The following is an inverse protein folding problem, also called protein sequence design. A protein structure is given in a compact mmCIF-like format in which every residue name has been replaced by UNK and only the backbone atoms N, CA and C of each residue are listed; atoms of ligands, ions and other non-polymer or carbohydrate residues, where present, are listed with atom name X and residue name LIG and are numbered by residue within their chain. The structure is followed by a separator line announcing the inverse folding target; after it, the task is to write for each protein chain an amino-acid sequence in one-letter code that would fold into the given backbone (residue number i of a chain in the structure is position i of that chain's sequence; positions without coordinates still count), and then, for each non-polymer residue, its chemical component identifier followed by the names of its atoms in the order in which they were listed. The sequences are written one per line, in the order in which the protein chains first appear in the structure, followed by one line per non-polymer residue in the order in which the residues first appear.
data_IF_048845638642
#
_entry.id   IF_048845638642
#
_cell.length_a   1.000
_cell.length_b   1.000
_cell.length_c   1.000
_cell.angle_alpha   90.00
_cell.angle_beta   90.00
_cell.angle_gamma   90.00
#
_symmetry.space_group_name_H-M   'P 1'
#
loop_
_entity.id
_entity.type
_entity.pdbx_description
1 polymer ?
#
# COMPACT_ATOMS: atom_id res chain seq x y z
N UNK A 1 63.95 83.60 -13.81
CA UNK A 1 62.73 83.90 -14.42
C UNK A 1 62.28 82.45 -15.39
N UNK A 2 62.28 81.64 -14.77
CA UNK A 2 61.31 80.16 -14.95
C UNK A 2 59.84 79.78 -14.81
N UNK A 3 59.17 79.99 -15.72
CA UNK A 3 57.78 79.82 -16.03
C UNK A 3 57.25 80.05 -17.78
N UNK A 4 57.31 78.70 -17.71
CA UNK A 4 56.85 78.23 -19.43
C UNK A 4 57.09 76.99 -19.54
N UNK A 5 56.89 75.94 -19.13
CA UNK A 5 57.27 74.50 -19.43
C UNK A 5 56.25 73.68 -18.53
N UNK A 6 55.03 74.12 -18.10
CA UNK A 6 54.09 73.83 -16.50
C UNK A 6 53.04 73.80 -17.64
N UNK A 7 53.10 72.49 -19.01
CA UNK A 7 52.17 71.90 -19.93
C UNK A 7 52.15 70.52 -20.16
N UNK A 8 53.15 69.40 -19.82
CA UNK A 8 53.62 68.40 -19.78
C UNK A 8 53.59 67.32 -18.27
N UNK A 9 53.13 67.88 -16.98
CA UNK A 9 52.60 67.06 -15.91
C UNK A 9 51.41 66.80 -15.68
N UNK A 10 50.41 67.07 -16.58
CA UNK A 10 48.89 66.42 -16.71
C UNK A 10 48.40 64.95 -17.44
N UNK A 11 49.39 63.99 -17.69
CA UNK A 11 48.75 63.07 -18.01
C UNK A 11 49.65 61.28 -17.59
N UNK A 12 49.79 61.64 -16.27
CA UNK A 12 49.72 61.05 -15.34
C UNK A 12 49.27 60.44 -14.38
N UNK A 13 47.57 60.34 -14.41
CA UNK A 13 46.38 59.80 -13.80
C UNK A 13 45.12 59.68 -14.84
N UNK A 14 45.26 58.25 -15.84
CA UNK A 14 44.10 57.77 -16.08
C UNK A 14 43.84 55.79 -16.07
N UNK A 15 43.35 55.68 -14.93
CA UNK A 15 42.61 54.35 -14.94
C UNK A 15 43.36 53.10 -15.18
N UNK A 16 44.01 52.70 -14.17
CA UNK A 16 44.13 51.00 -13.95
C UNK A 16 42.50 50.98 -13.62
N UNK A 17 42.27 50.31 -15.01
CA UNK A 17 40.64 49.45 -14.49
C UNK A 17 40.60 48.26 -16.18
N UNK A 18 41.51 47.72 -15.75
CA UNK A 18 41.37 46.20 -16.96
C UNK A 18 40.34 45.39 -16.10
N UNK A 19 39.53 45.56 -16.70
CA UNK A 19 38.26 44.18 -16.67
C UNK A 19 39.07 42.45 -17.11
N UNK A 20 39.26 41.78 -15.68
CA UNK A 20 39.33 40.45 -16.64
C UNK A 20 38.75 39.34 -17.53
N UNK A 21 39.40 39.68 -19.22
CA UNK A 21 38.44 39.05 -19.71
C UNK A 21 38.62 37.38 -19.24
N UNK A 22 38.97 36.69 -18.51
CA UNK A 22 38.90 35.91 -17.77
C UNK A 22 37.88 34.93 -17.30
N UNK A 23 36.80 36.25 -16.41
CA UNK A 23 36.02 35.86 -15.65
C UNK A 23 34.68 34.95 -16.67
N UNK A 24 34.04 35.15 -17.68
CA UNK A 24 33.28 34.81 -18.53
C UNK A 24 33.38 32.70 -19.20
N UNK A 25 34.78 32.65 -18.77
CA UNK A 25 35.36 32.05 -19.27
C UNK A 25 35.21 30.83 -17.89
N UNK A 26 35.24 31.33 -16.75
CA UNK A 26 35.12 30.39 -15.61
C UNK A 26 33.76 29.95 -15.34
N UNK A 27 32.90 30.93 -15.47
CA UNK A 27 31.52 30.97 -15.28
C UNK A 27 30.84 30.21 -16.16
N UNK A 28 31.61 29.33 -17.47
CA UNK A 28 30.98 28.90 -18.53
C UNK A 28 31.46 27.24 -18.32
N UNK A 29 32.86 27.19 -17.73
CA UNK A 29 33.28 26.34 -17.65
C UNK A 29 32.53 25.20 -16.21
N UNK A 30 32.42 26.33 -15.21
CA UNK A 30 31.46 25.80 -14.10
C UNK A 30 30.37 25.42 -14.54
N UNK A 31 29.39 26.06 -15.41
CA UNK A 31 27.70 25.39 -16.13
C UNK A 31 28.67 24.39 -16.12
N UNK A 32 29.32 23.99 -17.04
CA UNK A 32 29.48 22.85 -18.17
C UNK A 32 29.32 21.65 -17.18
N UNK A 33 30.31 21.73 -15.97
CA UNK A 33 30.87 20.59 -15.22
C UNK A 33 29.43 20.74 -14.10
N UNK A 34 28.45 21.50 -14.02
CA UNK A 34 27.23 21.05 -13.40
C UNK A 34 26.27 20.77 -13.76
N UNK A 35 26.50 21.17 -15.36
CA UNK A 35 24.98 20.26 -16.07
C UNK A 35 25.71 18.88 -16.36
N UNK A 36 27.40 18.53 -16.69
CA UNK A 36 27.37 17.15 -16.44
C UNK A 36 27.49 16.13 -15.27
N UNK A 37 27.60 16.98 -14.19
CA UNK A 37 26.84 16.28 -13.11
C UNK A 37 25.97 16.07 -12.88
N UNK A 38 24.72 17.35 -13.66
CA UNK A 38 23.27 16.52 -13.08
C UNK A 38 23.50 15.54 -14.48
N UNK A 39 23.66 15.30 -15.76
CA UNK A 39 23.96 14.51 -16.29
C UNK A 39 23.68 12.81 -15.94
N UNK A 40 24.65 13.10 -15.24
CA UNK A 40 25.90 12.01 -14.60
C UNK A 40 24.87 11.21 -13.17
N UNK A 41 24.45 12.59 -12.82
CA UNK A 41 23.66 11.76 -11.21
C UNK A 41 22.43 11.94 -10.85
N UNK A 42 21.61 12.66 -11.79
CA UNK A 42 19.94 12.53 -12.01
C UNK A 42 19.32 11.17 -12.15
N UNK A 43 20.05 10.86 -13.52
CA UNK A 43 19.22 9.29 -13.45
C UNK A 43 19.59 8.32 -12.68
N UNK A 44 20.55 7.75 -11.97
CA UNK A 44 20.64 7.15 -11.26
C UNK A 44 20.00 7.60 -9.46
N UNK A 45 19.49 8.69 -9.37
CA UNK A 45 18.83 9.58 -8.32
C UNK A 45 17.06 8.54 -8.39
N UNK A 46 16.89 9.37 -9.89
CA UNK A 46 15.79 8.54 -10.32
C UNK A 46 15.16 7.19 -10.78
N UNK A 47 16.09 6.25 -11.08
CA UNK A 47 15.64 5.16 -10.74
C UNK A 47 15.68 4.45 -9.53
N UNK A 48 16.42 4.88 -8.49
CA UNK A 48 16.54 4.80 -7.02
C UNK A 48 15.33 4.79 -6.58
N UNK A 49 14.73 6.04 -6.95
CA UNK A 49 13.28 6.29 -6.81
C UNK A 49 12.20 5.59 -7.25
N UNK A 50 12.41 5.53 -8.52
CA UNK A 50 11.68 4.08 -9.68
C UNK A 50 11.23 2.48 -9.19
N UNK A 51 12.70 2.21 -8.47
CA UNK A 51 12.55 0.91 -7.99
C UNK A 51 11.90 0.25 -7.01
N UNK A 52 11.70 1.11 -5.88
CA UNK A 52 10.87 1.09 -4.69
C UNK A 52 9.51 0.64 -4.96
N UNK A 53 8.80 0.93 -5.99
CA UNK A 53 7.10 0.93 -6.80
C UNK A 53 7.30 -0.87 -6.62
N UNK A 54 7.49 -0.91 -7.50
CA UNK A 54 8.21 -2.83 -8.39
C UNK A 54 8.49 -3.22 -7.21
N UNK A 55 8.96 -3.59 -6.35
CA UNK A 55 9.75 -4.45 -5.11
C UNK A 55 8.03 -4.52 -4.12
N UNK A 56 7.76 -3.12 -4.08
CA UNK A 56 6.61 -3.35 -2.71
C UNK A 56 5.46 -4.03 -3.51
N UNK A 57 5.00 -3.81 -4.49
CA UNK A 57 4.22 -4.10 -5.51
C UNK A 57 4.03 -5.63 -5.44
N UNK A 58 5.26 -6.35 -6.23
CA UNK A 58 6.13 -7.96 -6.41
C UNK A 58 5.45 -8.54 -5.14
N UNK A 59 5.77 -8.04 -3.85
CA UNK A 59 5.93 -8.55 -2.85
C UNK A 59 4.82 -8.93 -2.46
N UNK A 60 3.65 -8.27 -2.51
CA UNK A 60 2.11 -7.48 -2.34
C UNK A 60 1.21 -8.05 -3.00
N UNK A 61 1.46 -9.03 -4.22
CA UNK A 61 1.10 -9.43 -4.96
C UNK A 61 1.36 -10.63 -4.97
N UNK A 62 2.21 -11.40 -4.26
CA UNK A 62 2.62 -12.39 -3.94
C UNK A 62 2.90 -12.50 -3.12
N UNK A 63 2.52 -12.02 -1.70
CA UNK A 63 1.74 -12.56 -0.48
C UNK A 63 0.05 -12.71 -0.94
N UNK A 64 -0.73 -11.89 -1.40
CA UNK A 64 -2.03 -11.29 -1.83
C UNK A 64 -2.53 -12.91 -2.67
N UNK A 65 -1.52 -13.31 -3.14
CA UNK A 65 -1.99 -14.64 -4.22
C UNK A 65 -1.81 -16.28 -3.50
N UNK A 66 -0.93 -15.73 -2.49
CA UNK A 66 -0.42 -17.01 -1.44
C UNK A 66 -1.58 -17.32 -0.60
N UNK A 67 -2.26 -15.93 -0.22
CA UNK A 67 -2.58 -15.82 1.12
C UNK A 67 -4.42 -16.70 0.62
N UNK A 68 -4.69 -15.78 -1.03
CA UNK A 68 -5.92 -16.31 -1.61
C UNK A 68 -5.79 -17.79 -1.24
N UNK A 69 -4.84 -18.61 -2.21
CA UNK A 69 -4.96 -19.87 -2.19
C UNK A 69 -5.08 -20.62 -1.23
N UNK A 70 -4.28 -19.80 0.06
CA UNK A 70 -4.60 -20.80 1.36
C UNK A 70 -6.13 -20.40 1.76
N UNK A 71 -6.72 -19.93 1.76
CA UNK A 71 -8.22 -19.46 2.05
C UNK A 71 -9.17 -20.35 1.18
N UNK A 72 -8.51 -20.62 -0.20
CA UNK A 72 -9.73 -21.70 -0.82
C UNK A 72 -9.27 -22.93 -0.62
N UNK A 73 -7.99 -23.24 0.03
CA UNK A 73 -7.77 -24.37 0.32
C UNK A 73 -8.37 -24.83 1.71
N UNK A 74 -8.17 -23.65 2.50
CA UNK A 74 -8.65 -23.88 3.64
C UNK A 74 -10.50 -24.09 3.44
N UNK A 75 -11.50 -23.68 2.82
CA UNK A 75 -12.28 -23.40 2.78
C UNK A 75 -12.62 -25.01 2.01
N UNK A 76 -11.68 -25.55 0.69
CA UNK A 76 -11.80 -27.09 0.15
C UNK A 76 -11.72 -28.46 1.73
N UNK A 77 -10.62 -28.18 2.45
CA UNK A 77 -10.40 -29.20 3.47
C UNK A 77 -12.10 -28.53 4.68
N UNK A 78 -12.52 -27.95 5.01
CA UNK A 78 -13.72 -27.64 5.68
C UNK A 78 -14.79 -27.62 5.02
N UNK A 79 -14.85 -27.82 4.15
CA UNK A 79 -16.22 -28.31 2.95
C UNK A 79 -16.12 -29.93 3.15
N UNK A 80 -14.99 -30.64 2.63
CA UNK A 80 -14.86 -31.87 3.16
C UNK A 80 -15.28 -32.30 4.86
N UNK A 81 -14.78 -31.73 5.19
CA UNK A 81 -15.08 -32.01 6.93
C UNK A 81 -16.41 -32.03 7.17
N UNK A 82 -17.58 -30.64 6.77
CA UNK A 82 -18.56 -30.48 6.82
C UNK A 82 -19.49 -31.96 6.08
N UNK A 83 -19.21 -32.38 5.01
CA UNK A 83 -19.17 -33.52 3.48
C UNK A 83 -19.25 -35.14 4.87
N UNK A 84 -18.33 -35.25 5.33
CA UNK A 84 -17.76 -36.55 6.27
C UNK A 84 -19.04 -36.42 7.52
N UNK A 85 -19.16 -35.43 8.20
CA UNK A 85 -19.79 -34.98 9.41
C UNK A 85 -21.15 -35.37 9.04
N UNK A 86 -21.68 -35.24 7.90
CA UNK A 86 -23.05 -35.46 7.27
C UNK A 86 -23.38 -36.79 7.81
N UNK A 87 -22.39 -37.57 7.69
CA UNK A 87 -22.31 -39.04 7.88
C UNK A 87 -22.40 -39.57 9.16
N UNK A 88 -21.78 -39.00 9.97
CA UNK A 88 -20.85 -39.48 11.47
C UNK A 88 -21.51 -38.52 12.93
N UNK A 89 -22.54 -39.36 13.45
CA UNK A 89 -22.80 -38.80 14.80
C UNK A 89 -21.38 -37.55 15.66
N UNK A 90 -21.21 -36.45 15.37
CA UNK A 90 -20.54 -35.87 15.74
C UNK A 90 -20.88 -34.51 16.75
N UNK A 91 -20.60 -33.56 17.46
CA UNK A 91 -20.94 -32.58 18.19
C UNK A 91 -21.00 -31.84 17.11
N UNK A 92 -22.34 -31.10 17.28
CA UNK A 92 -23.02 -29.66 16.70
C UNK A 92 -21.97 -28.94 16.84
N UNK A 93 -21.15 -28.49 17.67
CA UNK A 93 -20.22 -27.47 18.56
C UNK A 93 -18.89 -27.57 17.48
N UNK A 94 -18.56 -28.35 17.17
CA UNK A 94 -17.76 -28.60 16.04
C UNK A 94 -17.79 -28.27 14.87
N UNK A 95 -19.15 -28.41 14.51
CA UNK A 95 -19.73 -27.97 12.96
C UNK A 95 -20.29 -26.72 12.88
N UNK A 96 -20.46 -26.25 13.69
CA UNK A 96 -20.64 -24.87 14.09
C UNK A 96 -19.69 -23.82 13.87
N UNK A 97 -18.63 -24.23 14.39
CA UNK A 97 -17.28 -23.67 14.10
C UNK A 97 -16.72 -23.76 12.75
N UNK A 98 -16.84 -24.86 12.19
CA UNK A 98 -16.81 -25.25 10.75
C UNK A 98 -16.90 -24.45 10.27
N UNK A 99 -18.27 -23.96 10.10
CA UNK A 99 -19.26 -23.17 9.22
C UNK A 99 -18.88 -21.80 9.57
N UNK A 100 -18.43 -21.10 10.85
CA UNK A 100 -18.46 -20.06 11.01
C UNK A 100 -16.78 -19.49 10.38
N UNK A 101 -15.49 -20.90 10.79
CA UNK A 101 -14.22 -20.33 9.70
C UNK A 101 -14.00 -20.47 7.69
N UNK A 102 -15.36 -21.28 7.49
CA UNK A 102 -15.68 -21.13 5.95
C UNK A 102 -16.48 -19.75 5.53
N UNK A 103 -17.33 -19.36 6.94
CA UNK A 103 -17.90 -17.73 6.49
C UNK A 103 -16.67 -16.90 6.71
N UNK A 104 -15.93 -16.87 7.49
CA UNK A 104 -14.43 -15.97 7.54
C UNK A 104 -13.49 -16.48 6.12
N UNK A 105 -13.47 -17.57 5.94
CA UNK A 105 -12.57 -17.58 4.59
C UNK A 105 -13.48 -16.58 3.33
N UNK A 106 -14.20 -17.00 3.17
CA UNK A 106 -15.18 -16.29 2.13
C UNK A 106 -15.11 -14.67 2.09
N UNK A 107 -15.08 -13.83 3.91
CA UNK A 107 -15.45 -12.92 3.53
C UNK A 107 -13.75 -12.37 3.82
N UNK A 108 -12.78 -12.89 3.94
CA UNK A 108 -11.56 -12.20 3.08
C UNK A 108 -11.41 -12.74 2.21
N UNK A 109 -11.71 -13.38 1.30
CA UNK A 109 -12.01 -13.59 -0.47
C UNK A 109 -13.16 -12.42 -0.61
N UNK A 110 -13.57 -11.58 -0.21
CA UNK A 110 -14.68 -11.01 -0.20
C UNK A 110 -15.81 -11.67 -1.06
N UNK A 111 -16.10 -12.74 -1.12
CA UNK A 111 -17.19 -13.52 -1.44
C UNK A 111 -18.57 -13.54 -0.33
N UNK A 112 -18.65 -12.13 -0.16
CA UNK A 112 -20.00 -11.72 0.75
C UNK A 112 -21.38 -13.10 0.75
N UNK A 113 -21.58 -12.91 -0.85
CA UNK A 113 -22.66 -13.90 -0.82
C UNK A 113 -22.96 -15.36 -0.32
N UNK A 114 -21.42 -15.73 -0.29
CA UNK A 114 -21.15 -17.21 0.51
C UNK A 114 -20.79 -16.98 1.49
N UNK A 115 -20.42 -15.87 2.34
CA UNK A 115 -19.75 -15.79 3.73
C UNK A 115 -21.19 -15.83 4.13
N UNK A 116 -22.16 -15.27 4.52
CA UNK A 116 -22.97 -15.03 4.72
C UNK A 116 -24.05 -15.90 5.58
N UNK A 117 -24.57 -16.70 4.71
CA UNK A 117 -25.30 -18.29 4.78
C UNK A 117 -24.20 -19.57 6.25
N UNK A 118 -22.69 -19.20 5.56
CA UNK A 118 -22.30 -19.58 6.42
C UNK A 118 -22.23 -19.62 8.03
N UNK A 119 -21.95 -17.88 8.25
CA UNK A 119 -22.24 -17.55 9.80
C UNK A 119 -23.70 -17.99 10.12
N UNK A 120 -24.55 -17.89 9.29
CA UNK A 120 -26.35 -17.86 10.01
C UNK A 120 -26.47 -19.90 9.90
N UNK A 121 -25.89 -20.30 9.15
CA UNK A 121 -25.93 -21.95 9.36
C UNK A 121 -25.21 -22.02 10.89
N UNK A 122 -24.04 -21.57 11.18
CA UNK A 122 -22.99 -21.31 12.59
C UNK A 122 -23.43 -21.21 13.56
N UNK A 123 -24.85 -19.90 13.56
CA UNK A 123 -25.40 -19.32 14.87
C UNK A 123 -26.47 -20.52 14.99
N UNK A 124 -27.04 -20.90 13.79
CA UNK A 124 -28.12 -22.05 13.84
C UNK A 124 -28.06 -22.81 14.72
N UNK A 125 -26.73 -23.61 14.70
CA UNK A 125 -26.38 -25.00 15.33
C UNK A 125 -25.46 -24.76 16.45
N UNK A 126 -25.24 -23.17 16.72
CA UNK A 126 -25.05 -23.10 18.31
C UNK A 126 -25.54 -22.59 18.94
N UNK A 127 -27.16 -22.35 18.48
CA UNK A 127 -28.35 -21.50 19.07
C UNK A 127 -28.93 -23.15 19.82
N UNK A 128 -28.93 -24.26 19.19
CA UNK A 128 -29.75 -25.33 19.78
C UNK A 128 -29.12 -25.81 20.98
N UNK A 129 -27.90 -25.81 21.12
CA UNK A 129 -26.69 -26.80 22.58
C UNK A 129 -26.00 -25.81 23.69
N UNK A 130 -26.11 -23.74 23.24
CA UNK A 130 -25.27 -23.76 23.93
C UNK A 130 -25.39 -23.51 25.43
N UNK A 131 -24.50 -23.84 26.31
CA UNK A 131 -24.22 -23.63 27.76
C UNK A 131 -23.70 -21.62 27.80
N UNK A 132 -24.58 -20.86 28.22
CA UNK A 132 -24.73 -19.39 28.37
C UNK A 132 -23.14 -18.72 28.41
N UNK A 133 -21.89 -19.61 28.67
CA UNK A 133 -20.75 -18.25 28.69
C UNK A 133 -20.47 -18.64 26.89
N UNK A 134 -20.69 -19.99 26.31
CA UNK A 134 -20.07 -20.21 24.85
C UNK A 134 -20.91 -19.78 23.70
N UNK A 135 -22.13 -19.38 24.60
CA UNK A 135 -22.68 -18.56 23.02
C UNK A 135 -22.52 -17.50 23.25
N UNK A 136 -22.60 -16.59 24.52
CA UNK A 136 -21.90 -15.04 24.12
C UNK A 136 -20.43 -14.96 23.30
N UNK A 137 -19.48 -15.46 23.33
CA UNK A 137 -18.01 -15.24 22.93
C UNK A 137 -18.26 -15.90 21.43
N UNK A 138 -19.05 -16.37 20.86
CA UNK A 138 -19.11 -16.56 19.60
C UNK A 138 -20.49 -15.87 18.51
N UNK A 139 -21.69 -15.62 19.48
CA UNK A 139 -22.78 -14.83 19.11
C UNK A 139 -21.66 -13.57 18.94
N UNK A 140 -20.77 -12.91 19.64
CA UNK A 140 -20.29 -11.50 19.50
C UNK A 140 -19.26 -11.92 18.22
N UNK A 141 -18.35 -12.82 17.88
CA UNK A 141 -17.76 -13.18 16.90
C UNK A 141 -18.57 -13.30 15.46
N UNK A 142 -19.76 -14.19 15.83
CA UNK A 142 -20.41 -13.62 14.30
C UNK A 142 -21.04 -12.27 13.84
N UNK A 143 -22.03 -11.40 15.13
CA UNK A 143 -22.31 -10.02 14.86
C UNK A 143 -21.74 -9.50 14.53
N UNK A 144 -19.81 -9.40 14.83
CA UNK A 144 -19.03 -8.29 14.08
C UNK A 144 -18.85 -8.99 12.71
N UNK A 145 -18.85 -9.86 12.74
CA UNK A 145 -18.14 -10.75 10.99
C UNK A 145 -19.59 -9.97 9.75
N UNK A 146 -20.89 -10.53 10.83
CA UNK A 146 -21.70 -9.28 10.19
C UNK A 146 -22.10 -8.37 9.67
N UNK A 147 -21.33 -7.57 10.91
CA UNK A 147 -21.77 -5.69 10.85
C UNK A 147 -20.65 -5.72 9.65
N UNK A 148 -19.36 -6.06 9.32
CA UNK A 148 -18.39 -6.14 8.70
C UNK A 148 -18.75 -6.44 7.68
N UNK A 149 -19.58 -7.60 7.32
CA UNK A 149 -20.41 -7.85 6.16
C UNK A 149 -20.74 -6.39 5.60
N UNK A 150 -22.06 -6.00 6.13
CA UNK A 150 -23.33 -4.65 6.03
C UNK A 150 -22.45 -3.88 5.86
N UNK A 151 -21.44 -3.59 6.49
CA UNK A 151 -20.59 -2.23 6.12
C UNK A 151 -19.80 -2.13 4.72
N UNK A 152 -19.49 -3.25 4.74
CA UNK A 152 -18.98 -3.42 3.24
C UNK A 152 -19.52 -3.07 2.10
N UNK A 153 -20.71 -3.93 2.04
CA UNK A 153 -22.24 -4.12 1.15
C UNK A 153 -22.61 -2.21 1.42
N UNK A 154 -22.74 -1.61 2.12
CA UNK A 154 -23.08 -0.51 2.72
C UNK A 154 -22.68 0.56 1.52
N UNK A 155 -20.98 0.46 1.86
CA UNK A 155 -20.03 1.26 1.24
C UNK A 155 -20.14 0.76 -0.15
N UNK A 156 -20.38 -0.17 -0.69
CA UNK A 156 -20.23 -0.46 -1.82
C UNK A 156 -21.66 -0.21 -2.79
N UNK A 157 -22.59 -0.34 -2.58
CA UNK A 157 -23.71 0.48 -2.84
C UNK A 157 -23.54 1.98 -2.93
N UNK A 158 -23.60 2.79 -2.26
CA UNK A 158 -23.06 3.77 -1.71
C UNK A 158 -22.09 4.30 -3.08
N UNK A 159 -20.94 3.69 -3.27
CA UNK A 159 -19.90 4.01 -4.35
C UNK A 159 -20.90 3.79 -5.59
N UNK A 160 -21.46 3.25 -5.81
CA UNK A 160 -22.08 3.04 -7.46
C UNK A 160 -23.25 3.90 -7.55
N UNK A 161 -24.04 4.31 -6.37
CA UNK A 161 -25.49 5.18 -7.06
C UNK A 161 -24.29 6.96 -6.91
N UNK A 162 -22.94 6.64 -6.99
CA UNK A 162 -22.26 8.27 -7.37
C UNK A 162 -22.46 8.16 -8.86
N UNK A 163 -22.39 7.76 -9.64
CA UNK A 163 -22.20 8.16 -11.09
C UNK A 163 -23.72 7.38 -11.98
#
# INVERSE_FOLDING_TARGET
MEVQKQGELLSQDKKIGSKPKGFKFVFVFLALIIFLLLVVFLPPLYFLARGRTHFKQATASSTDVAFKKNLKEAIRCYSQVVRVFQSRFLPRSLLSEVYYQIGLSHLYLRNHSQARPNFEQALRLFSEKATFATRSDLELKILESKVKLEGFVGNSVALVNQH
#
